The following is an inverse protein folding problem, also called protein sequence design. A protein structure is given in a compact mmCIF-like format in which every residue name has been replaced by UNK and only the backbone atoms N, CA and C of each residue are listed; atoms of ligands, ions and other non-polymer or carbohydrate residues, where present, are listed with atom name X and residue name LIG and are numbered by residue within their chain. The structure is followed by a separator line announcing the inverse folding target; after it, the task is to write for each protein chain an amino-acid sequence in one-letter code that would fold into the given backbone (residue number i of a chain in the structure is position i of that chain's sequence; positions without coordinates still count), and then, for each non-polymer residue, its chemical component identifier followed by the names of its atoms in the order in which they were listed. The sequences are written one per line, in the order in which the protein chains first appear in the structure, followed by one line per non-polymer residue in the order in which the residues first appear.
data_IF_367871658032
#
_entry.id   IF_367871658032
#
_cell.length_a   1.000
_cell.length_b   1.000
_cell.length_c   1.000
_cell.angle_alpha   90.00
_cell.angle_beta   90.00
_cell.angle_gamma   90.00
#
_symmetry.space_group_name_H-M   'P 1'
#
loop_
_entity.id
_entity.type
_entity.pdbx_description
1 polymer ?
#
# COMPACT_ATOMS: atom_id res chain seq x y z
N UNK A 1 -7.71 1.60 -30.98
CA UNK A 1 -8.77 0.06 -30.97
C UNK A 1 -7.77 -0.49 -31.52
N UNK A 2 -7.43 -1.64 -30.49
CA UNK A 2 -6.43 -2.92 -31.47
C UNK A 2 -7.69 -4.01 -30.56
N UNK A 3 -8.10 -5.12 -31.74
CA UNK A 3 -9.06 -5.71 -32.05
C UNK A 3 -9.10 -6.94 -31.03
N UNK A 4 -10.21 -6.93 -29.82
CA UNK A 4 -10.54 -8.21 -29.47
C UNK A 4 -10.89 -8.97 -30.40
N UNK A 5 -10.40 -9.66 -31.40
CA UNK A 5 -10.48 -10.77 -32.45
C UNK A 5 -9.75 -12.15 -31.87
N UNK A 6 -10.34 -12.93 -30.91
CA UNK A 6 -9.49 -13.93 -30.72
C UNK A 6 -10.88 -14.91 -29.44
N UNK A 7 -11.85 -14.55 -29.27
CA UNK A 7 -12.73 -15.45 -28.14
C UNK A 7 -13.05 -16.88 -29.07
N UNK A 8 -12.27 -17.89 -29.77
CA UNK A 8 -12.69 -18.87 -30.04
C UNK A 8 -14.44 -19.86 -29.02
N UNK A 9 -14.94 -20.17 -29.84
CA UNK A 9 -16.00 -21.19 -29.42
C UNK A 9 -16.21 -22.19 -28.10
N UNK A 10 -15.33 -21.50 -26.89
CA UNK A 10 -14.98 -22.71 -26.00
C UNK A 10 -14.64 -21.96 -24.60
N UNK A 11 -15.88 -20.94 -24.03
CA UNK A 11 -16.00 -20.38 -22.91
C UNK A 11 -16.17 -20.89 -21.91
N UNK A 12 -15.20 -21.42 -21.19
CA UNK A 12 -14.44 -22.31 -20.21
C UNK A 12 -13.11 -21.67 -19.53
N UNK A 13 -12.59 -20.77 -20.09
CA UNK A 13 -11.32 -20.58 -19.92
C UNK A 13 -11.19 -19.23 -20.04
N UNK A 14 -11.20 -18.32 -18.64
CA UNK A 14 -10.71 -17.25 -18.82
C UNK A 14 -9.27 -16.65 -18.61
N UNK A 15 -8.58 -15.69 -19.85
CA UNK A 15 -7.09 -15.52 -19.58
C UNK A 15 -6.79 -14.75 -18.09
N UNK A 16 -5.20 -15.08 -17.52
CA UNK A 16 -5.05 -14.39 -16.35
C UNK A 16 -5.12 -13.08 -16.70
N UNK A 17 -5.08 -12.91 -17.93
CA UNK A 17 -4.49 -11.08 -17.91
C UNK A 17 -6.05 -10.57 -17.82
N UNK A 18 -7.11 -11.06 -18.21
CA UNK A 18 -8.24 -10.70 -18.15
C UNK A 18 -8.78 -10.46 -16.45
N UNK A 19 -8.04 -11.17 -15.88
CA UNK A 19 -8.46 -11.35 -13.94
C UNK A 19 -7.39 -9.91 -14.13
N UNK A 20 -6.41 -9.84 -13.95
CA UNK A 20 -5.38 -8.57 -13.91
C UNK A 20 -5.89 -7.12 -14.18
N UNK A 21 -6.31 -7.48 -15.47
CA UNK A 21 -7.09 -6.04 -16.10
C UNK A 21 -8.18 -5.76 -14.88
N UNK A 22 -9.36 -6.67 -14.49
CA UNK A 22 -10.29 -6.51 -13.35
C UNK A 22 -9.51 -6.07 -12.48
N UNK A 23 -8.76 -6.16 -11.67
CA UNK A 23 -8.25 -5.78 -10.11
C UNK A 23 -6.96 -4.44 -10.61
N UNK A 24 -6.51 -4.11 -11.39
CA UNK A 24 -5.38 -3.39 -11.67
C UNK A 24 -5.79 -1.94 -11.21
N UNK A 25 -6.82 -1.36 -11.40
CA UNK A 25 -7.40 0.01 -11.07
C UNK A 25 -7.87 0.51 -10.10
N UNK A 26 -8.30 -0.49 -9.43
CA UNK A 26 -8.59 -0.49 -7.54
C UNK A 26 -7.55 -0.96 -6.94
N UNK A 27 -6.50 -1.55 -7.13
CA UNK A 27 -4.85 -1.77 -6.72
C UNK A 27 -4.31 -0.11 -6.68
N UNK A 28 -4.36 0.13 -8.03
CA UNK A 28 -3.74 1.86 -8.00
C UNK A 28 -4.29 2.45 -7.66
N UNK A 29 -5.51 2.46 -7.24
CA UNK A 29 -6.64 3.26 -5.82
C UNK A 29 -6.16 3.19 -4.53
N UNK A 30 -5.94 2.21 -4.05
CA UNK A 30 -5.07 1.56 -2.60
C UNK A 30 -3.61 2.07 -2.48
N UNK A 31 -3.18 2.12 -3.69
CA UNK A 31 -1.83 2.50 -3.52
C UNK A 31 -2.02 3.96 -3.30
N UNK A 32 -2.89 5.24 -3.83
CA UNK A 32 -2.80 6.13 -3.76
C UNK A 32 -3.07 6.90 -2.23
N UNK A 33 -4.34 5.83 -1.64
CA UNK A 33 -4.96 5.91 -0.74
C UNK A 33 -3.80 5.65 0.49
N UNK A 34 -3.17 4.51 0.39
CA UNK A 34 -2.01 4.20 1.16
C UNK A 34 -0.87 4.40 1.49
N UNK A 35 -0.70 5.35 0.48
CA UNK A 35 1.20 5.63 -0.09
C UNK A 35 0.71 6.95 -0.26
N UNK A 36 2.25 7.71 0.13
CA UNK A 36 2.64 8.88 -0.68
C UNK A 36 4.03 8.54 -0.91
N UNK A 37 4.60 9.08 -2.37
CA UNK A 37 5.52 8.89 -3.34
C UNK A 37 6.63 9.09 -2.55
N UNK A 38 6.39 10.44 -2.04
CA UNK A 38 7.69 11.29 -1.14
C UNK A 38 7.92 10.70 0.45
N UNK A 39 7.23 9.74 0.69
CA UNK A 39 6.88 9.58 2.33
C UNK A 39 6.79 8.13 2.60
N UNK A 40 6.40 7.36 2.19
CA UNK A 40 6.25 5.51 1.92
C UNK A 40 4.81 5.18 1.98
N UNK A 41 4.73 4.07 2.26
CA UNK A 41 3.49 3.48 1.71
C UNK A 41 3.13 2.12 3.08
N UNK A 42 1.85 1.95 3.73
CA UNK A 42 0.93 1.54 4.60
C UNK A 42 0.77 0.05 3.97
N UNK A 43 2.09 -0.76 4.22
CA UNK A 43 1.81 -1.49 3.73
C UNK A 43 1.19 -2.98 4.28
N UNK A 44 1.05 -3.12 5.61
CA UNK A 44 -0.33 -4.30 6.15
C UNK A 44 -1.11 -3.84 5.61
N UNK A 45 -2.21 -2.67 6.30
CA UNK A 45 -3.18 -2.42 5.78
C UNK A 45 -3.31 -2.51 3.95
N UNK A 46 -2.31 -1.90 3.49
CA UNK A 46 -2.49 -2.38 2.32
C UNK A 46 -2.48 -3.42 1.84
N UNK A 47 -1.71 -4.18 1.73
CA UNK A 47 -1.78 -5.90 1.00
C UNK A 47 -2.59 -6.44 1.95
N UNK A 48 -3.43 -6.34 2.93
CA UNK A 48 -4.68 -6.98 3.48
C UNK A 48 -6.03 -6.50 2.50
N UNK A 49 -5.92 -5.27 2.20
CA UNK A 49 -6.92 -4.52 1.22
C UNK A 49 -6.82 -5.01 -0.21
N UNK A 50 -5.48 -5.36 -0.72
CA UNK A 50 -5.93 -5.75 -1.89
C UNK A 50 -5.70 -7.55 -2.01
N UNK A 51 -5.31 -8.00 -0.87
CA UNK A 51 -5.50 -9.49 -0.75
C UNK A 51 -7.33 -9.55 -0.64
N UNK A 52 -7.91 -8.89 -0.36
CA UNK A 52 -9.39 -8.69 -0.04
C UNK A 52 -10.27 -8.51 -1.19
N UNK A 53 -9.58 -7.50 -2.06
CA UNK A 53 -9.89 -7.24 -3.62
C UNK A 53 -9.76 -8.73 -4.81
N UNK A 54 -8.29 -9.15 -4.60
CA UNK A 54 -8.19 -10.56 -5.20
C UNK A 54 -9.41 -11.47 -4.47
N UNK A 55 -9.47 -11.51 -3.57
CA UNK A 55 -9.99 -12.86 -3.57
C UNK A 55 -11.79 -12.84 -3.82
N UNK A 56 -12.28 -11.25 -3.59
CA UNK A 56 -13.87 -11.02 -3.81
C UNK A 56 -13.70 -11.28 -5.65
N UNK A 57 -12.80 -10.39 -6.02
CA UNK A 57 -12.81 -10.91 -7.99
C UNK A 57 -12.78 -12.39 -7.82
N UNK A 58 -11.91 -13.42 -7.60
CA UNK A 58 -11.85 -14.71 -7.88
C UNK A 58 -12.95 -15.51 -7.84
N UNK A 59 -13.29 -14.97 -6.51
CA UNK A 59 -14.95 -15.46 -6.57
C UNK A 59 -16.39 -15.11 -7.14
N UNK A 60 -16.26 -14.23 -7.82
CA UNK A 60 -16.76 -13.60 -8.99
C UNK A 60 -16.23 -14.32 -10.50
N UNK A 61 -15.02 -14.50 -10.61
CA UNK A 61 -14.72 -15.24 -11.75
C UNK A 61 -15.09 -16.81 -11.83
N UNK A 62 -14.18 -17.50 -10.85
CA UNK A 62 -14.19 -19.06 -10.89
C UNK A 62 -15.86 -19.12 -11.27
N UNK A 63 -16.72 -19.01 -10.76
CA UNK A 63 -18.02 -19.37 -11.41
C UNK A 63 -18.36 -19.76 -12.58
N UNK A 64 -17.40 -18.96 -13.37
CA UNK A 64 -17.70 -18.86 -14.92
C UNK A 64 -17.03 -20.07 -15.99
N UNK A 65 -16.56 -20.32 -14.88
CA UNK A 65 -15.15 -21.49 -15.35
C UNK A 65 -15.98 -23.17 -15.35
N UNK A 66 -15.11 -23.64 -16.03
CA UNK A 66 -15.21 -25.31 -15.36
C UNK A 66 -14.04 -25.99 -15.11
N UNK A 67 -13.96 -26.76 -14.48
CA UNK A 67 -12.87 -27.10 -13.29
C UNK A 67 -11.00 -26.96 -13.88
N UNK A 68 -11.14 -27.10 -15.35
CA UNK A 68 -9.68 -27.30 -16.05
C UNK A 68 -9.76 -25.72 -16.26
N UNK A 69 -10.39 -24.45 -16.42
CA UNK A 69 -10.30 -23.47 -16.77
C UNK A 69 -10.05 -22.58 -15.83
N UNK A 70 -10.67 -23.61 -14.13
CA UNK A 70 -10.34 -22.54 -13.10
C UNK A 70 -8.65 -23.19 -12.69
N UNK A 71 -8.42 -24.47 -12.98
CA UNK A 71 -7.07 -24.60 -12.45
C UNK A 71 -6.02 -24.08 -13.68
N UNK A 72 -6.00 -23.72 -14.73
CA UNK A 72 -5.25 -22.92 -15.71
C UNK A 72 -5.73 -21.79 -15.25
N UNK A 73 -6.14 -21.45 -14.37
CA UNK A 73 -6.35 -19.83 -14.22
C UNK A 73 -5.55 -19.79 -12.63
N UNK A 74 -5.89 -20.59 -11.85
CA UNK A 74 -5.16 -20.04 -10.47
C UNK A 74 -3.55 -20.69 -11.12
N UNK A 75 -3.12 -21.47 -11.94
CA UNK A 75 -1.57 -21.93 -11.96
C UNK A 75 -0.67 -21.07 -12.69
N UNK A 76 -2.10 -20.00 -14.02
CA UNK A 76 -1.20 -18.69 -14.61
C UNK A 76 -1.40 -17.60 -13.57
N UNK A 77 -1.95 -17.57 -12.73
CA UNK A 77 -2.05 -16.40 -11.22
C UNK A 77 -1.06 -16.36 -10.39
N UNK A 78 -0.64 -17.66 -10.01
CA UNK A 78 0.36 -18.51 -8.89
C UNK A 78 1.38 -18.39 -9.69
N UNK A 79 1.79 -18.44 -11.00
CA UNK A 79 3.36 -18.16 -11.91
C UNK A 79 3.08 -16.49 -12.06
N UNK A 80 1.95 -16.17 -12.67
CA UNK A 80 2.92 -14.62 -12.58
C UNK A 80 2.54 -13.01 -12.19
N UNK A 81 1.82 -13.62 -10.63
CA UNK A 81 1.27 -12.30 -9.69
C UNK A 81 2.23 -12.14 -9.30
N UNK A 82 3.86 -12.36 -9.31
CA UNK A 82 4.55 -11.43 -8.57
C UNK A 82 5.19 -10.17 -9.41
N UNK A 83 5.43 -10.85 -10.53
CA UNK A 83 5.82 -10.08 -12.16
C UNK A 83 4.90 -8.88 -12.38
N UNK A 84 3.24 -9.16 -12.07
CA UNK A 84 2.23 -8.33 -12.51
C UNK A 84 2.42 -6.85 -11.12
N UNK A 85 2.68 -7.75 -9.38
CA UNK A 85 2.58 -6.82 -8.58
C UNK A 85 4.54 -5.77 -8.35
N UNK A 86 5.04 -6.58 -9.08
CA UNK A 86 6.63 -6.10 -8.90
C UNK A 86 6.25 -4.68 -10.03
N UNK A 87 5.39 -4.81 -11.15
CA UNK A 87 5.55 -4.23 -12.13
C UNK A 87 4.35 -3.11 -11.99
N UNK A 88 3.45 -3.38 -11.25
CA UNK A 88 2.77 -2.37 -10.52
C UNK A 88 2.89 -1.60 -9.70
N UNK A 89 3.38 -2.17 -8.90
CA UNK A 89 4.17 -1.08 -7.75
C UNK A 89 5.26 -0.28 -7.93
N UNK A 90 6.09 -1.13 -9.25
CA UNK A 90 7.20 0.26 -9.72
C UNK A 90 6.52 1.26 -11.19
N UNK A 91 5.60 1.38 -11.68
CA UNK A 91 4.94 1.88 -12.33
C UNK A 91 4.44 3.24 -11.42
N UNK A 92 3.91 2.69 -10.04
CA UNK A 92 3.67 3.69 -9.12
C UNK A 92 4.43 3.98 -8.08
N UNK A 93 5.64 3.99 -8.25
CA UNK A 93 6.84 4.83 -7.70
C UNK A 93 7.35 4.02 -6.77
N UNK A 94 6.73 2.34 -5.93
CA UNK A 94 6.82 1.89 -4.80
C UNK A 94 7.70 0.62 -5.22
N UNK A 95 8.05 -0.49 -3.99
CA UNK A 95 8.76 -1.43 -4.29
C UNK A 95 7.42 -2.54 -3.90
N UNK A 96 7.03 -3.51 -4.54
CA UNK A 96 6.33 -4.10 -3.85
C UNK A 96 6.72 -5.23 -2.59
N UNK A 97 5.97 -5.03 -1.72
CA UNK A 97 6.55 -6.01 -0.16
C UNK A 97 4.89 -6.79 -0.52
N UNK A 98 3.94 -6.92 -0.45
CA UNK A 98 2.99 -7.55 -0.51
C UNK A 98 3.29 -8.97 -1.09
N UNK A 99 3.57 -9.69 -2.25
CA UNK A 99 4.40 -10.46 -2.68
C UNK A 99 5.81 -10.93 -3.11
N UNK A 100 6.10 -11.94 -2.58
CA UNK A 100 6.02 -12.52 -1.56
C UNK A 100 5.56 -11.92 -0.04
N UNK A 101 4.76 -12.20 0.64
CA UNK A 101 4.44 -11.61 1.80
C UNK A 101 5.55 -11.53 2.83
N UNK A 102 5.93 -10.05 3.48
CA UNK A 102 6.70 -10.40 3.88
C UNK A 102 6.26 -9.98 5.45
N UNK A 103 7.28 -10.61 6.77
CA UNK A 103 6.84 -10.88 7.86
C UNK A 103 6.49 -9.05 8.79
N UNK A 104 5.30 -9.52 9.44
CA UNK A 104 4.29 -8.25 10.17
C UNK A 104 5.70 -7.49 10.84
N UNK A 105 5.98 -6.27 10.63
CA UNK A 105 6.60 -5.36 11.20
C UNK A 105 5.93 -5.43 12.96
N UNK A 106 7.07 -4.27 13.88
CA UNK A 106 6.56 -3.87 15.11
C UNK A 106 5.28 -3.20 15.07
N UNK A 107 4.49 -3.38 15.57
CA UNK A 107 2.94 -2.30 15.82
C UNK A 107 3.23 -0.81 16.08
N UNK A 108 3.80 -0.63 16.79
CA UNK A 108 4.09 0.52 17.05
C UNK A 108 5.05 1.12 16.00
N UNK A 109 5.83 0.81 15.16
CA UNK A 109 6.59 1.33 14.23
C UNK A 109 5.60 1.53 12.59
N UNK A 110 4.73 0.52 12.34
CA UNK A 110 3.99 0.87 11.66
C UNK A 110 3.07 1.92 11.91
N UNK A 111 2.29 2.03 13.25
CA UNK A 111 1.34 3.38 13.55
C UNK A 111 2.43 4.70 13.34
N UNK A 112 3.22 4.88 13.39
CA UNK A 112 4.43 5.69 13.37
C UNK A 112 4.34 5.98 11.61
N UNK A 113 4.66 5.15 10.89
CA UNK A 113 5.11 4.94 9.47
C UNK A 113 3.55 5.61 9.38
N UNK A 114 2.25 4.75 9.14
CA UNK A 114 1.03 5.56 9.37
C UNK A 114 0.77 7.17 9.61
N UNK A 115 0.99 7.44 10.53
CA UNK A 115 1.00 8.77 11.39
C UNK A 115 2.26 9.70 9.73
N UNK A 116 3.31 9.41 9.59
CA UNK A 116 3.65 9.90 9.07
C UNK A 116 3.35 10.37 7.67
N UNK A 117 2.90 9.47 7.00
CA UNK A 117 2.27 9.41 5.28
C UNK A 117 1.15 10.59 5.75
N UNK A 118 0.36 10.29 6.53
CA UNK A 118 -0.91 11.23 6.76
C UNK A 118 -0.60 12.50 6.87
N UNK A 119 0.70 13.02 7.62
CA UNK A 119 1.23 14.45 7.65
C UNK A 119 1.24 14.42 6.54
N UNK A 120 2.31 13.52 5.76
CA UNK A 120 3.01 14.26 4.32
C UNK A 120 1.58 14.52 3.07
N UNK A 121 0.28 13.85 3.64
CA UNK A 121 -0.51 14.22 2.45
C UNK A 121 -0.95 15.64 2.65
N UNK A 122 -0.90 15.87 4.40
CA UNK A 122 -1.60 17.11 4.64
C UNK A 122 -1.02 18.11 4.46
N UNK A 123 0.40 17.96 4.73
CA UNK A 123 1.50 19.08 4.08
C UNK A 123 0.67 19.39 3.06
N UNK A 124 1.31 18.16 1.77
CA UNK A 124 1.07 19.04 0.18
C UNK A 124 -0.33 19.75 0.25
N UNK A 125 -1.62 18.91 1.04
CA UNK A 125 -2.61 19.91 0.58
C UNK A 125 -2.42 21.28 1.04
N UNK A 126 -2.10 21.38 2.26
CA UNK A 126 -1.95 22.81 2.64
C UNK A 126 -1.19 23.49 2.08
N UNK A 127 -0.12 23.09 1.38
CA UNK A 127 1.27 23.52 0.49
C UNK A 127 0.36 24.06 -0.60
N UNK A 128 -0.48 23.54 -1.30
CA UNK A 128 -1.20 23.49 -2.56
C UNK A 128 -2.05 24.68 -2.17
N UNK A 129 -2.78 24.82 -1.23
CA UNK A 129 -3.61 25.58 -0.75
C UNK A 129 -3.22 26.84 -0.78
N UNK A 130 -2.08 27.00 -0.47
CA UNK A 130 -1.32 28.28 -0.14
C UNK A 130 -0.86 29.02 -1.11
N UNK A 131 -0.83 28.38 -2.71
CA UNK A 131 -0.24 28.66 -4.13
C UNK A 131 1.21 29.15 -4.42
N UNK A 132 1.37 29.97 -4.89
CA UNK A 132 2.52 30.51 -5.42
C UNK A 132 3.16 31.80 -5.04
N UNK A 133 2.24 32.72 -4.13
CA UNK A 133 2.29 34.34 -4.07
C UNK A 133 1.64 34.42 -2.40
N UNK A 134 1.98 32.95 -1.33
CA UNK A 134 0.80 32.79 -0.05
C UNK A 134 1.33 34.30 0.41
N UNK A 135 0.05 34.83 1.41
CA UNK A 135 0.64 36.42 2.24
C UNK A 135 1.38 35.74 3.24
N UNK A 136 2.67 36.38 3.93
CA UNK A 136 3.18 36.10 4.97
C UNK A 136 2.71 35.28 6.29
N UNK A 137 1.39 36.17 6.50
CA UNK A 137 0.59 35.30 7.90
C UNK A 137 0.28 33.89 7.82
N UNK A 138 0.00 33.75 6.32
CA UNK A 138 -0.79 32.11 5.72
C UNK A 138 0.84 31.34 5.85
N UNK A 139 1.98 31.94 5.25
CA UNK A 139 3.15 30.80 5.49
C UNK A 139 3.35 30.56 7.13
N UNK A 140 3.61 31.73 7.42
CA UNK A 140 4.23 31.68 9.13
C UNK A 140 2.83 30.46 9.74
N UNK A 141 1.53 30.69 9.59
CA UNK A 141 0.92 29.62 9.89
C UNK A 141 1.10 28.06 9.61
N UNK A 142 1.54 28.22 8.77
CA UNK A 142 1.70 27.12 8.08
C UNK A 142 3.08 26.50 8.72
N UNK A 143 4.09 26.96 9.01
CA UNK A 143 5.12 26.83 9.40
C UNK A 143 5.17 26.35 11.02
N UNK A 144 4.18 27.48 11.47
CA UNK A 144 3.85 26.66 13.09
C UNK A 144 3.38 24.97 13.13
N UNK A 145 2.41 25.25 11.82
CA UNK A 145 1.70 23.89 12.08
C UNK A 145 3.14 23.21 11.87
N UNK A 146 3.61 23.26 10.93
CA UNK A 146 4.16 22.26 10.70
C UNK A 146 5.48 21.68 12.02
N UNK A 147 5.92 22.71 12.67
CA UNK A 147 6.92 22.13 14.23
C UNK A 147 5.74 21.95 14.43
N UNK A 148 4.74 22.12 14.92
CA UNK A 148 3.76 21.41 15.93
C UNK A 148 3.45 19.86 15.79
N UNK A 149 3.90 19.43 14.48
CA UNK A 149 3.19 18.33 14.02
C UNK A 149 4.63 17.53 13.97
N UNK A 150 6.07 18.25 13.85
CA UNK A 150 7.08 17.50 14.00
C UNK A 150 7.50 16.97 15.38
N UNK A 151 7.49 17.96 16.53
CA UNK A 151 7.74 17.61 17.49
C UNK A 151 6.73 16.94 18.50
N UNK A 152 5.42 16.75 17.44
CA UNK A 152 4.80 15.48 18.15
C UNK A 152 4.87 14.18 17.92
N UNK A 153 5.66 14.30 16.65
CA UNK A 153 6.03 12.87 15.76
C UNK A 153 7.13 12.83 16.78
N UNK A 154 8.04 13.77 17.08
CA UNK A 154 9.49 13.45 17.47
C UNK A 154 9.25 12.58 18.96
N UNK A 155 8.48 12.91 19.92
CA UNK A 155 7.73 12.89 21.14
C UNK A 155 7.53 11.32 21.05
N UNK A 156 6.48 11.47 19.90
CA UNK A 156 5.97 10.11 20.55
C UNK A 156 7.01 9.01 19.82
N UNK A 157 8.20 8.99 18.95
CA UNK A 157 9.20 8.27 18.10
C UNK A 157 10.34 7.36 19.48
N UNK A 158 10.20 9.18 20.22
CA UNK A 158 11.43 8.90 21.33
C UNK A 158 10.71 8.28 22.69
N UNK A 159 9.43 8.01 22.93
CA UNK A 159 8.56 6.98 23.69
C UNK A 159 8.25 5.85 23.25
N UNK A 160 8.46 5.38 22.08
CA UNK A 160 8.21 4.39 21.56
C UNK A 160 9.86 3.69 21.83
N UNK A 161 10.97 4.04 21.22
CA UNK A 161 12.21 3.93 20.92
C UNK A 161 12.46 3.34 22.80
N UNK A 162 11.86 4.08 23.54
CA UNK A 162 12.54 3.70 25.08
C UNK A 162 11.57 2.00 25.40
N UNK A 163 10.31 2.26 24.84
CA UNK A 163 9.93 1.05 25.24
C UNK A 163 10.24 -0.09 24.47
N UNK A 164 10.80 0.29 22.57
CA UNK A 164 11.29 -1.09 21.78
C UNK A 164 12.72 -0.83 22.48
N UNK A 165 13.26 -0.44 22.85
CA UNK A 165 14.71 -0.70 23.22
C UNK A 165 15.34 -1.14 24.25
N UNK A 166 14.56 0.75 25.32
CA UNK A 166 15.56 0.41 26.11
C UNK A 166 14.93 -0.21 27.55
N UNK A 167 13.02 -0.87 27.25
CA UNK A 167 12.93 -1.52 28.45
C UNK A 167 13.02 -2.92 28.77
N UNK A 168 13.59 -4.07 27.44
CA UNK A 168 14.07 -5.23 27.85
C UNK A 168 15.21 -5.22 27.98
N UNK A 169 16.22 -4.12 27.58
CA UNK A 169 17.33 -3.99 28.00
C UNK A 169 17.49 -3.90 29.55
N UNK A 170 17.01 -3.23 30.24
CA UNK A 170 16.41 -2.85 31.55
C UNK A 170 15.77 -4.05 32.37
N UNK A 171 15.13 -4.77 31.35
CA UNK A 171 14.76 -6.15 32.06
C UNK A 171 15.78 -7.04 32.27
N UNK A 172 16.48 -7.28 31.06
CA UNK A 172 17.77 -8.24 31.30
C UNK A 172 18.56 -7.74 32.31
N UNK A 173 19.11 -6.47 32.68
CA UNK A 173 19.97 -6.36 33.57
C UNK A 173 19.32 -6.21 35.11
N UNK A 174 18.01 -6.76 35.52
CA UNK A 174 17.32 -6.92 36.58
C UNK A 174 17.04 -8.03 36.80
N UNK A 175 17.33 -8.87 35.93
CA UNK A 175 16.78 -10.13 36.24
C UNK A 175 18.49 -11.43 36.16
N UNK A 176 19.36 -10.39 36.37
CA UNK A 176 20.58 -11.23 36.46
C UNK A 176 21.27 -10.25 37.76
#
# INVERSE_FOLDING_TARGET
MAGYQGYTARTHDIPVEVFFGMITNDIKKLIHIYGHKNCGLRHEELCEKIRNIIYTNKKVILPFMNKSGQEKLISDWESQKKEFFNNLFEEEGFINMCYPPKAKGNANLQKLKSRHIEFCKEKDKRRSALGKNPEYNACKGYNVWINTETTSFTLEFLQFWFFIFLHPLCIFFLTF
#
